data_IF_684815632665
#
_entry.id   IF_684815632665
#
_cell.length_a   1.000
_cell.length_b   1.000
_cell.length_c   1.000
_cell.angle_alpha   90.00
_cell.angle_beta   90.00
_cell.angle_gamma   90.00
#
_symmetry.space_group_name_H-M   'P 1'
#
loop_
_entity.id
_entity.type
_entity.pdbx_description
1 polymer ?
#
# COMPACT_ATOMS: atom_id res chain seq x y z
N UNK A 1 -8.49 -9.89 -17.89
CA UNK A 1 -8.09 -8.80 -17.63
C UNK A 1 -7.92 -8.40 -16.64
N UNK A 2 -6.42 -8.16 -16.43
CA UNK A 2 -5.21 -7.82 -14.95
C UNK A 2 -6.04 -6.34 -15.06
N UNK A 3 -7.12 -6.50 -13.40
CA UNK A 3 -7.28 -5.55 -12.49
C UNK A 3 -5.91 -5.17 -11.84
N UNK A 4 -5.38 -3.57 -12.62
CA UNK A 4 -4.49 -3.27 -11.94
C UNK A 4 -4.36 -2.22 -10.85
N UNK A 5 -5.45 -2.79 -9.52
CA UNK A 5 -5.17 -1.99 -8.46
C UNK A 5 -4.76 -2.87 -7.44
N UNK A 6 -4.57 -1.93 -6.59
CA UNK A 6 -4.28 -1.81 -5.33
C UNK A 6 -4.00 -3.21 -4.27
N UNK A 7 -5.60 -3.74 -4.38
CA UNK A 7 -5.82 -5.03 -3.55
C UNK A 7 -5.22 -6.41 -4.46
N UNK A 8 -4.89 -6.22 -5.73
CA UNK A 8 -4.01 -7.41 -6.42
C UNK A 8 -2.82 -7.29 -6.86
N UNK A 9 -1.78 -6.30 -6.12
CA UNK A 9 -0.89 -6.08 -6.12
C UNK A 9 0.34 -6.88 -5.32
N UNK A 10 1.11 -7.37 -5.73
CA UNK A 10 1.97 -7.92 -4.65
C UNK A 10 2.56 -7.21 -3.56
N UNK A 11 2.84 -5.47 -3.48
CA UNK A 11 2.96 -4.57 -2.76
C UNK A 11 1.98 -4.66 -1.34
N UNK A 12 0.81 -4.77 -1.53
CA UNK A 12 -0.74 -4.31 -1.20
C UNK A 12 -0.51 -5.07 0.22
N UNK A 13 -0.64 -3.98 1.25
CA UNK A 13 -0.77 -4.90 2.75
C UNK A 13 -2.16 -4.84 3.28
N UNK A 14 -2.89 -5.64 3.21
CA UNK A 14 -4.33 -5.12 3.61
C UNK A 14 -4.50 -5.32 5.08
N UNK A 15 -3.79 -5.67 5.93
CA UNK A 15 -3.78 -5.66 7.23
C UNK A 15 -3.34 -4.74 8.27
N UNK A 16 -2.89 -3.68 7.56
CA UNK A 16 -1.81 -2.74 8.61
C UNK A 16 -2.24 -1.07 8.17
N UNK A 17 -2.94 -0.32 8.98
CA UNK A 17 -3.52 1.27 8.63
C UNK A 17 -2.32 2.10 9.70
N UNK A 18 -1.23 1.85 9.27
CA UNK A 18 0.45 2.31 10.50
C UNK A 18 -0.09 2.62 11.25
N UNK A 19 -0.42 1.31 11.92
CA UNK A 19 -1.55 1.01 13.33
C UNK A 19 -1.46 -0.28 13.42
N UNK A 20 -1.83 -0.42 14.54
CA UNK A 20 -2.31 -1.86 14.87
C UNK A 20 -3.84 -2.36 13.80
N UNK A 21 -4.44 -1.48 13.84
CA UNK A 21 -6.06 -1.57 13.14
C UNK A 21 -6.22 -1.84 11.88
N UNK A 22 -6.68 -2.79 11.23
CA UNK A 22 -6.79 -3.07 9.77
C UNK A 22 -8.57 -1.76 9.46
N UNK A 23 -8.14 -1.28 8.63
CA UNK A 23 -8.85 -0.19 7.56
C UNK A 23 -10.03 -1.14 6.66
N UNK A 24 -11.12 -0.86 6.74
CA UNK A 24 -11.80 -1.71 5.97
C UNK A 24 -12.03 -1.48 4.28
N UNK A 25 -11.72 -1.70 3.55
CA UNK A 25 -11.01 -1.49 1.83
C UNK A 25 -10.35 -0.70 1.82
N UNK A 26 -9.24 -0.61 2.90
CA UNK A 26 -8.20 -0.31 2.64
C UNK A 26 -6.60 -0.44 3.08
N UNK A 27 -5.41 -0.67 2.67
CA UNK A 27 -4.63 -1.17 3.36
C UNK A 27 -3.20 0.13 2.83
N UNK A 28 -1.71 -0.59 3.35
CA UNK A 28 -0.65 0.44 2.86
C UNK A 28 0.17 0.00 1.20
N UNK A 29 0.90 0.48 0.07
CA UNK A 29 1.08 0.50 -0.51
C UNK A 29 2.42 0.60 -0.31
N UNK A 30 3.02 -0.80 -0.48
CA UNK A 30 4.52 -1.36 0.06
C UNK A 30 6.09 -0.45 -1.17
N UNK A 31 5.08 0.04 -2.30
CA UNK A 31 5.91 -0.12 -3.64
C UNK A 31 6.21 1.58 -3.36
N UNK A 32 5.79 2.25 -2.80
CA UNK A 32 5.75 3.76 -2.87
C UNK A 32 6.01 3.87 -1.10
N UNK A 33 7.28 4.68 -0.91
CA UNK A 33 8.21 4.31 0.50
C UNK A 33 7.15 5.49 1.18
N UNK A 34 7.94 5.35 2.30
CA UNK A 34 6.92 6.19 3.73
C UNK A 34 7.18 7.47 3.13
N UNK A 35 6.15 8.00 3.97
CA UNK A 35 5.82 9.96 3.72
C UNK A 35 6.77 10.43 5.38
N UNK A 36 7.39 11.27 5.32
CA UNK A 36 7.83 11.74 5.96
C UNK A 36 6.78 12.54 6.97
N UNK A 37 6.97 12.57 8.17
CA UNK A 37 6.09 13.23 9.17
C UNK A 37 6.94 14.90 9.46
N UNK A 38 5.71 15.52 10.01
CA UNK A 38 6.15 17.15 10.25
C UNK A 38 6.97 16.99 11.73
N UNK A 39 6.65 16.31 12.33
CA UNK A 39 7.55 16.13 13.64
C UNK A 39 8.66 15.48 13.62
N UNK A 40 9.91 16.39 13.41
CA UNK A 40 10.87 15.70 13.66
C UNK A 40 11.68 14.46 13.63
N UNK A 41 11.08 13.68 14.49
CA UNK A 41 11.22 12.55 15.42
C UNK A 41 10.46 11.40 15.35
N UNK A 42 9.23 11.92 14.36
CA UNK A 42 8.25 10.82 14.35
C UNK A 42 8.52 9.72 12.84
N UNK A 43 8.56 8.57 12.90
CA UNK A 43 8.48 7.38 12.05
C UNK A 43 7.75 7.71 11.14
N UNK A 44 8.26 7.64 9.64
CA UNK A 44 7.66 7.84 8.52
C UNK A 44 6.27 7.14 8.39
N UNK A 45 5.79 7.13 7.41
CA UNK A 45 4.15 6.49 7.29
C UNK A 45 3.78 6.25 6.26
N UNK A 46 3.46 4.76 5.78
CA UNK A 46 3.26 4.11 4.86
C UNK A 46 2.22 5.03 3.42
N UNK A 47 2.28 4.87 2.52
CA UNK A 47 0.91 5.77 1.89
C UNK A 47 -0.44 4.71 2.20
N UNK A 48 -1.32 4.83 2.79
CA UNK A 48 -2.91 4.34 3.07
C UNK A 48 -3.28 4.48 1.01
N UNK A 49 -3.75 3.35 0.90
CA UNK A 49 -4.64 3.48 -0.38
C UNK A 49 -5.60 2.51 -0.47
N UNK A 50 -6.89 3.04 -0.90
CA UNK A 50 -8.23 1.89 -0.86
C UNK A 50 -7.41 0.61 -1.72
N UNK A 51 -8.48 -0.22 -2.16
CA UNK A 51 -8.16 -1.59 -2.29
C UNK A 51 -8.25 -1.54 -4.00
N UNK A 52 -9.46 -0.51 -4.46
CA UNK A 52 -9.50 -0.26 -5.83
C UNK A 52 -8.49 0.66 -6.35
N UNK A 53 -7.85 1.47 -5.69
CA UNK A 53 -6.86 2.75 -6.41
C UNK A 53 -5.46 1.73 -7.21
N UNK A 54 -5.16 3.21 -7.73
CA UNK A 54 -3.98 2.69 -8.64
C UNK A 54 -2.72 3.86 -8.01
N UNK A 55 -1.68 2.84 -8.05
CA UNK A 55 -0.74 4.15 -8.00
C UNK A 55 0.13 4.52 -9.28
N UNK A 56 -0.19 4.00 -10.49
CA UNK A 56 0.94 3.91 -11.46
C UNK A 56 1.83 3.04 -11.39
N UNK A 57 1.75 2.15 -10.75
CA UNK A 57 2.38 0.87 -10.48
C UNK A 57 2.20 -0.22 -10.52
N UNK A 58 2.61 -1.56 -10.73
CA UNK A 58 1.90 -2.98 -10.47
C UNK A 58 2.43 -4.16 -10.84
N UNK A 59 2.53 -4.94 -10.08
CA UNK A 59 3.58 -6.21 -9.91
C UNK A 59 2.10 -7.25 -9.35
N UNK A 60 2.50 -8.46 -10.38
CA UNK A 60 1.69 -9.42 -9.56
C UNK A 60 2.64 -11.10 -8.99
N UNK A 61 2.01 -11.63 -8.29
CA UNK A 61 3.65 -12.55 -8.22
C UNK A 61 3.68 -13.69 -9.27
N UNK A 62 2.68 -13.39 -10.35
CA UNK A 62 3.53 -14.59 -11.57
C UNK A 62 3.87 -14.00 -12.46
N UNK A 63 4.61 -12.71 -12.49
CA UNK A 63 5.78 -11.57 -13.17
C UNK A 63 6.75 -12.13 -12.92
N UNK A 64 7.30 -12.20 -11.73
CA UNK A 64 7.89 -12.56 -10.67
C UNK A 64 9.57 -14.19 -11.19
N UNK A 65 8.45 -15.03 -12.00
CA UNK A 65 9.20 -16.46 -12.05
C UNK A 65 9.62 -16.54 -13.64
#
# INVERSE_FOLDING_TARGET
MSTTMCASCTFFEDHAANTASRLDGAGLCRFNPPISQPEADSRGLWPVVRSDDWCGHFEDETEAA
#
